data_IF_774934306190
#
_entry.id   IF_774934306190
#
_cell.length_a   1.000
_cell.length_b   1.000
_cell.length_c   1.000
_cell.angle_alpha   90.00
_cell.angle_beta   90.00
_cell.angle_gamma   90.00
#
_symmetry.space_group_name_H-M   'P 1'
#
loop_
_entity.id
_entity.type
_entity.pdbx_description
1 polymer ?
#
# COMPACT_ATOMS: atom_id res chain seq x y z
N UNK A 1 -7.52 14.35 8.75
CA UNK A 1 -7.29 13.10 8.27
C UNK A 1 -7.38 13.37 6.50
N UNK A 2 -6.93 14.45 5.08
CA UNK A 2 -7.12 14.67 3.72
C UNK A 2 -7.12 13.56 2.92
N UNK A 3 -7.76 12.48 2.17
CA UNK A 3 -7.62 12.06 1.49
C UNK A 3 -6.70 12.28 0.37
N UNK A 4 -6.31 13.31 -0.33
CA UNK A 4 -5.43 14.18 -1.08
C UNK A 4 -4.42 13.81 -0.47
N UNK A 5 -3.96 14.28 0.85
CA UNK A 5 -2.24 13.78 1.66
C UNK A 5 -2.28 12.24 1.47
N UNK A 6 -2.78 11.18 1.70
CA UNK A 6 -2.48 9.97 1.44
C UNK A 6 -2.52 9.79 -0.38
N UNK A 7 -3.31 9.98 -1.62
CA UNK A 7 -3.29 9.89 -2.76
C UNK A 7 -1.97 10.33 -2.99
N UNK A 8 -1.13 11.61 -2.57
CA UNK A 8 0.10 12.31 -2.87
C UNK A 8 1.00 11.20 -2.19
N UNK A 9 0.77 11.11 -1.56
CA UNK A 9 2.01 9.99 -0.67
C UNK A 9 2.18 8.64 -1.87
N UNK A 10 1.17 8.19 -2.18
CA UNK A 10 0.71 7.03 -2.79
C UNK A 10 1.26 6.90 -4.49
N UNK A 11 0.83 8.30 -4.84
CA UNK A 11 1.57 8.86 -6.20
C UNK A 11 3.33 8.41 -6.30
N UNK A 12 3.90 8.89 -5.38
CA UNK A 12 5.46 9.40 -5.26
C UNK A 12 5.62 7.43 -5.20
N UNK A 13 4.83 6.37 -4.38
CA UNK A 13 5.37 5.15 -4.67
C UNK A 13 5.59 5.19 -5.71
N UNK A 14 7.22 4.49 -6.07
CA UNK A 14 7.59 3.51 -7.67
C UNK A 14 7.53 2.18 -7.41
N UNK A 15 6.96 1.17 -8.91
CA UNK A 15 7.22 0.11 -8.52
C UNK A 15 8.77 -0.73 -8.54
N UNK A 16 8.39 -1.76 -7.68
CA UNK A 16 9.66 -2.66 -7.83
C UNK A 16 10.45 -3.18 -8.55
N UNK A 17 9.86 -2.79 -9.67
CA UNK A 17 10.17 -3.58 -11.12
C UNK A 17 10.65 -2.74 -12.01
N UNK A 18 9.43 -1.38 -12.04
CA UNK A 18 9.66 -0.46 -13.24
C UNK A 18 10.10 1.02 -12.52
N UNK A 19 10.80 1.74 -13.23
CA UNK A 19 11.26 3.29 -12.94
C UNK A 19 10.03 3.58 -12.66
N UNK A 20 8.79 3.36 -13.21
CA UNK A 20 7.56 4.45 -13.29
C UNK A 20 6.97 4.54 -11.61
N UNK A 21 6.35 5.35 -11.30
CA UNK A 21 5.51 5.33 -10.26
C UNK A 21 3.89 4.81 -9.86
N UNK A 22 3.53 4.34 -9.33
CA UNK A 22 2.19 3.79 -8.76
C UNK A 22 1.30 4.31 -9.58
N UNK A 23 1.18 5.40 -10.24
CA UNK A 23 0.22 6.45 -10.89
C UNK A 23 0.20 5.98 -11.83
N UNK A 24 1.25 6.20 -12.86
CA UNK A 24 1.88 6.22 -14.03
C UNK A 24 1.85 5.10 -15.01
N UNK A 25 1.15 3.82 -13.58
CA UNK A 25 0.82 2.65 -14.06
C UNK A 25 -0.82 1.91 -14.12
N UNK A 26 -1.21 3.30 -13.76
CA UNK A 26 -2.41 2.97 -13.39
C UNK A 26 -2.66 1.84 -12.29
N UNK A 27 -2.30 1.83 -11.16
CA UNK A 27 -1.84 1.19 -9.92
C UNK A 27 -2.85 1.51 -9.09
N UNK A 28 -3.09 2.56 -8.63
CA UNK A 28 -3.07 3.93 -8.01
C UNK A 28 -3.97 4.92 -8.23
N UNK A 29 -5.08 5.59 -8.26
CA UNK A 29 -5.85 6.14 -8.67
C UNK A 29 -6.33 6.92 -7.49
N UNK A 30 -6.99 8.91 -7.50
CA UNK A 30 -7.83 9.51 -6.82
C UNK A 30 -8.88 8.63 -5.98
N UNK A 31 -9.72 8.13 -6.62
CA UNK A 31 -10.76 6.92 -5.84
C UNK A 31 -10.26 5.71 -5.56
N UNK A 32 -8.93 5.56 -5.26
CA UNK A 32 -8.92 4.56 -5.19
C UNK A 32 -8.40 4.29 -3.42
N UNK A 33 -8.75 5.52 -2.81
CA UNK A 33 -8.55 5.90 -1.09
C UNK A 33 -9.63 6.22 -0.67
N UNK A 34 -10.26 5.31 0.36
CA UNK A 34 -11.22 5.27 0.70
C UNK A 34 -11.73 5.68 2.45
N UNK A 35 -11.32 7.21 3.08
CA UNK A 35 -11.51 7.16 4.42
C UNK A 35 -12.97 7.06 5.11
N UNK A 36 -12.93 6.07 6.19
CA UNK A 36 -14.53 5.57 6.87
C UNK A 36 -14.11 6.67 8.29
N UNK A 37 -15.35 7.03 8.21
CA UNK A 37 -15.43 7.83 10.09
C UNK A 37 -14.84 7.07 11.25
N UNK A 38 -14.05 8.09 11.88
CA UNK A 38 -13.67 7.49 13.30
C UNK A 38 -14.77 6.58 13.99
N UNK A 39 -13.90 5.42 14.60
CA UNK A 39 -14.92 4.37 15.10
C UNK A 39 -14.95 5.66 16.58
N UNK A 40 -16.23 5.02 17.81
CA UNK A 40 -15.79 5.85 18.99
C UNK A 40 -14.71 5.84 19.74
N UNK A 41 -13.44 5.37 19.03
CA UNK A 41 -11.96 5.70 19.85
C UNK A 41 -11.38 6.36 19.49
N UNK A 42 -11.82 6.87 18.50
CA UNK A 42 -11.00 8.33 17.86
C UNK A 42 -10.07 7.55 16.41
N UNK A 43 -10.01 6.57 16.25
CA UNK A 43 -9.08 5.86 15.17
C UNK A 43 -10.02 6.00 13.98
N UNK A 44 -9.07 6.09 13.25
CA UNK A 44 -9.55 6.55 11.43
C UNK A 44 -9.35 4.79 10.63
N UNK A 45 -10.30 4.95 9.43
CA UNK A 45 -9.97 3.95 9.46
C UNK A 45 -9.88 4.16 7.88
N UNK A 46 -8.55 3.59 7.03
CA UNK A 46 -8.54 3.81 5.82
C UNK A 46 -8.35 2.35 4.93
N UNK A 47 -9.27 2.67 3.61
CA UNK A 47 -8.98 1.41 3.05
C UNK A 47 -8.42 2.18 1.69
N UNK A 48 -7.80 0.77 1.06
CA UNK A 48 -7.08 1.50 -0.10
C UNK A 48 -7.03 -0.03 -1.36
N UNK A 49 -7.89 0.51 -1.90
CA UNK A 49 -8.36 -0.47 -3.10
C UNK A 49 -7.15 -0.25 -4.53
N UNK A 50 -6.18 -1.07 -5.08
CA UNK A 50 -4.91 -0.74 -5.72
C UNK A 50 -5.32 -2.02 -6.97
N UNK A 51 -5.11 -1.54 -7.96
CA UNK A 51 -4.81 -2.52 -9.48
C UNK A 51 -3.56 -2.96 -9.71
N UNK A 52 -2.76 -3.97 -9.33
CA UNK A 52 -1.60 -4.80 -9.75
C UNK A 52 -1.20 -4.13 -11.57
N UNK A 53 -0.23 -3.97 -11.61
CA UNK A 53 -0.29 -4.25 -13.00
C UNK A 53 0.08 -5.66 -14.37
N UNK A 54 0.35 -6.65 -13.14
CA UNK A 54 0.59 -7.83 -13.96
C UNK A 54 0.10 -8.90 -13.10
N UNK A 55 -0.74 -9.86 -12.76
CA UNK A 55 -1.14 -10.68 -12.56
C UNK A 55 -0.32 -11.84 -12.09
N UNK A 56 0.94 -11.50 -11.46
CA UNK A 56 2.02 -12.07 -10.68
C UNK A 56 1.98 -11.71 -9.01
N UNK A 57 1.42 -12.80 -8.28
CA UNK A 57 1.35 -12.90 -6.60
C UNK A 57 2.46 -12.02 -6.30
N UNK A 58 3.66 -12.17 -6.12
CA UNK A 58 5.05 -11.38 -5.85
C UNK A 58 4.94 -9.80 -5.58
N UNK A 59 4.37 -9.38 -6.60
CA UNK A 59 4.35 -7.69 -6.90
C UNK A 59 3.46 -7.26 -6.19
N UNK A 60 2.03 -7.49 -7.02
CA UNK A 60 1.27 -7.61 -5.81
C UNK A 60 1.31 -7.12 -4.29
N UNK A 61 1.89 -8.50 -3.50
CA UNK A 61 2.24 -8.05 -2.36
C UNK A 61 3.78 -7.06 -2.07
N UNK A 62 4.67 -7.19 -2.12
CA UNK A 62 5.33 -5.53 -2.81
C UNK A 62 4.83 -4.17 -2.17
N UNK A 63 4.23 -4.17 -3.11
CA UNK A 63 2.79 -2.67 -3.81
C UNK A 63 2.69 -2.63 -2.43
N UNK A 64 1.46 -3.59 -2.09
CA UNK A 64 0.63 -3.66 -0.78
C UNK A 64 1.88 -3.32 0.33
N UNK A 65 2.82 -4.11 0.09
CA UNK A 65 3.65 -3.61 1.59
C UNK A 65 4.49 -2.11 1.80
N UNK A 66 4.94 -2.08 0.45
CA UNK A 66 5.28 -0.37 0.13
C UNK A 66 4.51 0.74 0.33
N UNK A 67 2.82 0.53 0.22
CA UNK A 67 2.01 1.10 0.52
C UNK A 67 1.69 1.32 1.46
N UNK A 68 1.98 0.13 2.43
CA UNK A 68 1.33 0.10 4.27
C UNK A 68 2.52 0.98 4.77
N UNK A 69 3.87 0.31 4.45
CA UNK A 69 5.39 1.09 5.31
C UNK A 69 5.03 2.50 5.12
N UNK A 70 4.90 3.13 3.74
CA UNK A 70 4.73 4.66 3.25
C UNK A 70 3.49 5.30 3.97
N UNK A 71 2.77 4.93 4.67
CA UNK A 71 1.79 5.49 5.06
C UNK A 71 1.92 5.45 7.11
N UNK A 72 2.27 4.08 7.44
CA UNK A 72 2.63 3.75 8.82
C UNK A 72 3.94 4.49 8.99
N UNK A 73 4.40 5.40 8.35
CA UNK A 73 5.91 6.26 8.40
C UNK A 73 5.59 7.51 8.47
N UNK A 74 4.66 7.48 7.19
CA UNK A 74 4.47 9.24 7.29
C UNK A 74 3.38 9.47 8.05
N UNK A 75 2.47 9.01 8.42
CA UNK A 75 1.52 9.21 9.41
C UNK A 75 1.38 9.16 10.78
N UNK A 76 1.16 9.92 11.48
CA UNK A 76 1.45 9.54 12.59
C UNK A 76 -0.01 9.60 13.87
N UNK A 77 -0.47 10.16 12.67
CA UNK A 77 -2.68 9.54 13.55
C UNK A 77 -2.47 7.91 14.05
N UNK A 78 -3.08 8.17 14.87
CA UNK A 78 -3.95 6.42 14.78
C UNK A 78 -4.79 6.26 14.11
N UNK A 79 -4.69 5.36 13.11
CA UNK A 79 -5.32 4.80 12.39
C UNK A 79 -5.66 3.37 12.05
N UNK A 80 -6.26 3.03 11.18
CA UNK A 80 -6.37 1.30 11.15
C UNK A 80 -5.93 1.30 9.40
N UNK A 81 -5.48 0.57 9.03
CA UNK A 81 -5.24 0.48 7.00
C UNK A 81 -5.50 -0.86 6.93
N UNK A 82 -6.21 -0.72 5.93
CA UNK A 82 -6.87 -2.01 5.52
C UNK A 82 -6.92 -1.62 3.51
N UNK A 83 -5.71 -3.01 3.35
CA UNK A 83 -5.52 -2.82 1.69
C UNK A 83 -6.21 -3.76 0.76
N UNK A 84 -6.74 -3.37 -0.36
CA UNK A 84 -7.71 -4.60 -1.28
C UNK A 84 -7.04 -4.91 -2.19
N UNK A 85 -6.85 -5.22 -3.28
CA UNK A 85 -6.42 -5.59 -4.52
C UNK A 85 -8.35 -5.70 -5.44
N UNK A 86 -7.95 -4.82 -5.76
CA UNK A 86 -9.54 -4.55 -7.07
C UNK A 86 -9.96 -6.25 -7.50
N UNK A 87 -11.41 -6.41 -7.44
CA UNK A 87 -11.97 -7.38 -7.37
C UNK A 87 -11.80 -8.06 -8.88
N UNK A 88 -11.44 -8.91 -8.47
CA UNK A 88 -11.02 -9.71 -10.45
C UNK A 88 -9.99 -9.38 -11.19
N UNK A 89 -8.89 -9.01 -10.33
CA UNK A 89 -7.68 -8.51 -11.28
C UNK A 89 -6.72 -9.58 -10.75
N UNK A 90 -6.63 -10.59 -9.74
CA UNK A 90 -5.80 -11.03 -9.25
C UNK A 90 -7.03 -13.10 -8.98
N UNK A 91 -6.32 -13.70 -9.61
CA UNK A 91 -7.09 -14.75 -9.08
C UNK A 91 -6.75 -15.33 -7.72
N UNK A 92 -5.67 -14.85 -7.10
CA UNK A 92 -5.33 -15.51 -5.93
C UNK A 92 -5.50 -13.15 -4.68
N UNK A 93 -6.17 -12.88 -4.88
CA UNK A 93 -6.55 -11.66 -4.43
C UNK A 93 -6.99 -12.23 -2.88
N UNK A 94 -7.72 -12.89 -2.72
CA UNK A 94 -7.92 -12.73 -1.19
C UNK A 94 -6.65 -13.13 -0.15
N UNK A 95 -6.22 -14.07 -0.84
CA UNK A 95 -4.39 -14.69 -0.16
C UNK A 95 -3.86 -13.28 0.06
N UNK A 96 -3.84 -12.66 -1.02
CA UNK A 96 -2.94 -11.32 -1.06
C UNK A 96 -3.99 -10.53 0.02
N UNK A 97 -4.61 -10.20 -0.28
CA UNK A 97 -5.37 -9.23 0.90
C UNK A 97 -4.88 -9.87 2.04
N UNK A 98 -5.22 -11.12 2.65
CA UNK A 98 -4.90 -11.53 4.21
C UNK A 98 -3.22 -11.46 4.23
N UNK A 99 -2.70 -12.09 3.01
CA UNK A 99 -1.25 -11.09 3.85
C UNK A 99 -1.11 -9.60 4.00
N UNK A 100 -1.44 -8.87 2.96
CA UNK A 100 -0.93 -7.56 3.37
C UNK A 100 -1.80 -6.74 4.70
N UNK A 101 -3.06 -7.05 4.80
CA UNK A 101 -3.40 -6.93 6.09
C UNK A 101 -2.84 -7.60 7.69
N UNK A 102 -2.16 -8.77 7.29
CA UNK A 102 -1.46 -9.32 8.28
C UNK A 102 -0.28 -8.66 9.03
N UNK A 103 -0.28 -7.98 9.53
CA UNK A 103 0.94 -7.11 10.66
C UNK A 103 1.76 -7.98 11.21
N UNK A 104 1.72 -8.93 11.68
CA UNK A 104 2.89 -9.99 11.82
C UNK A 104 4.07 -10.03 10.75
N UNK A 105 2.90 -10.63 9.91
CA UNK A 105 3.65 -11.02 7.86
C UNK A 105 4.18 -10.08 7.86
N UNK A 106 3.77 -8.41 7.58
CA UNK A 106 4.18 -7.32 7.45
C UNK A 106 5.64 -6.91 8.24
N UNK A 107 5.28 -6.93 9.67
CA UNK A 107 6.55 -6.83 10.41
C UNK A 107 7.65 -7.65 10.13
N UNK A 108 7.47 -9.07 9.67
CA UNK A 108 8.74 -10.18 9.58
C UNK A 108 9.10 -9.76 8.14
N UNK A 109 8.58 -9.24 6.95
CA UNK A 109 9.19 -8.86 5.67
C UNK A 109 9.61 -7.61 5.92
N UNK A 110 9.48 -7.20 7.17
CA UNK A 110 10.37 -5.71 7.47
C UNK A 110 11.77 -6.11 8.33
N UNK A 111 11.78 -6.92 8.61
CA UNK A 111 12.93 -7.59 9.54
C UNK A 111 13.93 -8.40 8.23
N UNK A 112 13.17 -8.74 7.23
CA UNK A 112 14.25 -9.47 5.88
C UNK A 112 14.62 -7.95 4.76
N UNK A 113 16.49 -8.09 5.12
CA UNK A 113 16.91 -7.15 4.81
C UNK A 113 17.01 -6.46 3.43
N UNK A 114 16.19 -7.88 2.61
CA UNK A 114 16.55 -7.84 1.01
C UNK A 114 15.10 -6.98 0.81
N UNK A 115 14.09 -7.47 1.13
CA UNK A 115 12.73 -7.04 1.01
C UNK A 115 12.30 -5.65 1.77
N UNK A 116 13.14 -5.25 2.73
CA UNK A 116 13.07 -3.66 3.76
C UNK A 116 14.29 -2.89 2.63
N UNK A 117 15.29 -3.38 1.46
CA UNK A 117 15.91 -2.10 1.09
C UNK A 117 15.17 -2.10 -0.42
N UNK A 118 14.32 -3.57 -1.05
CA UNK A 118 13.65 -2.84 -2.11
C UNK A 118 12.01 -1.97 -1.88
N UNK A 119 11.82 -2.04 -0.35
CA UNK A 119 10.46 -1.40 -0.26
C UNK A 119 11.29 0.44 -0.08
N UNK A 120 11.69 0.35 0.85
CA UNK A 120 13.03 1.36 0.74
C UNK A 120 13.20 2.44 -0.63
N UNK A 121 13.69 1.54 -1.70
CA UNK A 121 13.68 2.33 -2.98
C UNK A 121 12.70 2.39 -3.17
N UNK A 122 11.33 1.46 -3.46
CA UNK A 122 10.44 1.96 -4.03
C UNK A 122 9.31 3.22 -3.15
N UNK A 123 9.65 3.56 -1.69
CA UNK A 123 9.15 4.47 -1.20
C UNK A 123 10.03 5.73 -0.88
N UNK A 124 11.14 5.70 -1.06
CA UNK A 124 12.42 6.54 -1.30
C UNK A 124 12.08 7.91 -2.42
N UNK A 125 11.57 9.25 -1.79
CA UNK A 125 11.62 10.33 -2.41
C UNK A 125 12.51 10.72 -3.52
N UNK A 126 12.69 10.83 -4.54
CA UNK A 126 14.15 11.36 -5.73
C UNK A 126 14.08 13.22 -4.86
N UNK A 127 15.22 13.24 -4.13
CA UNK A 127 15.33 14.48 -3.45
C UNK A 127 15.68 15.52 -4.58
#
# INVERSE_FOLDING_TARGET
MKIKIIIDLLRTIKDPEKPQTLEELDVVYEDCVEISRQTPKGVSVIRIEFNPTVPHCSLATLIGLCIRVKLERQLVALFKLDIYIKKGAHSTEQEINKQINDKERIAAAMENPNLRELVEKCIQEEE
#
